data_IF_319525271662
#
_entry.id   IF_319525271662
#
_cell.length_a   1.000
_cell.length_b   1.000
_cell.length_c   1.000
_cell.angle_alpha   90.00
_cell.angle_beta   90.00
_cell.angle_gamma   90.00
#
_symmetry.space_group_name_H-M   'P 1'
#
loop_
_entity.id
_entity.type
_entity.pdbx_description
1 polymer ?
#
# COMPACT_ATOMS: atom_id res chain seq x y z
N UNK A 1 -13.32 2.21 -4.67
CA UNK A 1 -12.06 2.48 -4.53
C UNK A 1 -11.66 0.96 -4.93
N UNK A 2 -11.13 0.33 -6.14
CA UNK A 2 -11.00 -0.97 -6.77
C UNK A 2 -9.02 -1.25 -6.22
N UNK A 3 -9.23 -2.20 -4.63
CA UNK A 3 -8.33 -2.13 -3.87
C UNK A 3 -7.72 -3.73 -4.05
N UNK A 4 -8.49 -4.06 -4.85
CA UNK A 4 -8.36 -5.69 -5.55
C UNK A 4 -8.40 -6.00 -7.15
N UNK A 5 -7.28 -6.76 -7.47
CA UNK A 5 -6.90 -7.16 -8.55
C UNK A 5 -7.22 -9.00 -8.61
N UNK A 6 -8.33 -9.19 -9.60
CA UNK A 6 -8.78 -10.70 -9.24
C UNK A 6 -7.96 -11.19 -10.76
N UNK A 7 -7.17 -12.24 -10.75
CA UNK A 7 -6.39 -12.84 -11.87
C UNK A 7 -7.06 -14.11 -12.25
N UNK A 8 -7.89 -14.39 -13.36
CA UNK A 8 -8.22 -15.92 -13.67
C UNK A 8 -7.34 -16.09 -14.71
N UNK A 9 -6.96 -17.87 -14.49
CA UNK A 9 -6.06 -18.76 -15.43
C UNK A 9 -7.05 -19.59 -15.64
N UNK A 10 -7.45 -19.80 -16.90
CA UNK A 10 -7.89 -21.20 -17.26
C UNK A 10 -6.99 -21.77 -17.70
N UNK A 11 -6.96 -23.46 -17.45
CA UNK A 11 -6.43 -24.50 -18.31
C UNK A 11 -7.25 -25.40 -19.10
N UNK A 12 -7.19 -25.68 -20.26
CA UNK A 12 -8.10 -26.55 -20.68
C UNK A 12 -7.24 -27.55 -21.09
N UNK A 13 -7.71 -28.76 -20.87
CA UNK A 13 -6.80 -29.83 -21.30
C UNK A 13 -7.83 -30.77 -21.98
N UNK A 14 -7.42 -31.75 -23.08
CA UNK A 14 -8.31 -32.57 -23.58
C UNK A 14 -7.35 -34.17 -23.70
N UNK A 15 -8.18 -34.89 -23.38
CA UNK A 15 -7.80 -36.31 -23.42
C UNK A 15 -7.21 -36.60 -24.74
N UNK A 16 -6.32 -37.86 -24.61
CA UNK A 16 -5.56 -38.31 -25.82
C UNK A 16 -6.56 -39.12 -26.62
N UNK A 17 -7.95 -39.43 -25.93
CA UNK A 17 -9.49 -40.06 -27.03
C UNK A 17 -10.14 -39.24 -27.07
N UNK A 18 -10.20 -38.23 -26.81
CA UNK A 18 -10.99 -36.78 -26.65
C UNK A 18 -12.21 -36.95 -26.35
N UNK A 19 -11.96 -37.50 -24.90
CA UNK A 19 -13.77 -38.42 -24.89
C UNK A 19 -14.38 -37.49 -23.82
N UNK A 20 -13.33 -36.54 -22.69
CA UNK A 20 -13.31 -35.95 -21.35
C UNK A 20 -12.57 -34.85 -22.32
N UNK A 21 -13.17 -33.42 -21.78
CA UNK A 21 -12.50 -32.13 -21.36
C UNK A 21 -12.42 -31.83 -20.04
N UNK A 22 -11.21 -31.81 -19.85
CA UNK A 22 -10.77 -31.29 -18.08
C UNK A 22 -10.81 -29.62 -18.19
N UNK A 23 -11.21 -28.93 -17.55
CA UNK A 23 -11.32 -27.37 -17.17
C UNK A 23 -10.72 -27.23 -15.58
N UNK A 24 -9.84 -26.83 -15.46
CA UNK A 24 -9.29 -26.13 -14.62
C UNK A 24 -9.48 -24.13 -14.26
N UNK A 25 -9.59 -23.99 -13.24
CA UNK A 25 -9.43 -22.63 -13.31
C UNK A 25 -8.89 -22.43 -12.03
N UNK A 26 -8.02 -21.61 -11.84
CA UNK A 26 -7.35 -20.49 -10.53
C UNK A 26 -7.62 -19.22 -10.59
N UNK A 27 -7.83 -18.76 -9.59
CA UNK A 27 -7.89 -17.22 -9.41
C UNK A 27 -7.18 -16.66 -8.03
N UNK A 28 -6.38 -15.81 -8.82
CA UNK A 28 -5.33 -15.21 -7.66
C UNK A 28 -6.14 -13.99 -7.50
N UNK A 29 -6.24 -13.72 -6.26
CA UNK A 29 -7.06 -12.28 -5.66
C UNK A 29 -5.64 -11.22 -5.01
N UNK A 30 -5.04 -10.54 -5.86
CA UNK A 30 -4.37 -9.37 -4.65
C UNK A 30 -5.39 -8.64 -4.08
N UNK A 31 -5.19 -8.06 -2.62
CA UNK A 31 -6.32 -7.61 -2.08
C UNK A 31 -5.12 -6.28 -1.20
N UNK A 32 -5.17 -5.04 -1.33
CA UNK A 32 -4.63 -4.34 -0.39
C UNK A 32 -4.99 -3.83 0.64
N UNK A 33 -4.33 -4.58 2.07
CA UNK A 33 -5.33 -4.44 3.21
C UNK A 33 -4.65 -2.62 3.59
N UNK A 34 -3.69 -2.16 3.65
CA UNK A 34 -3.00 -0.82 4.02
C UNK A 34 -2.47 0.03 3.33
N UNK A 35 -3.20 0.88 2.84
CA UNK A 35 -2.49 1.69 1.68
C UNK A 35 -1.85 3.25 2.17
N UNK A 36 -1.05 3.88 2.44
CA UNK A 36 -1.02 5.09 2.87
C UNK A 36 -1.76 6.30 1.17
N UNK A 37 -1.27 5.74 0.06
CA UNK A 37 -1.84 6.35 -0.88
C UNK A 37 -3.29 5.79 -1.42
N UNK A 38 -4.08 6.79 -1.71
CA UNK A 38 -5.69 6.19 -1.86
C UNK A 38 -5.90 6.11 -3.06
N UNK A 39 -5.19 6.01 -4.97
CA UNK A 39 -5.00 5.80 -5.74
C UNK A 39 -3.95 5.16 -6.04
N UNK A 40 -4.21 4.12 -6.94
CA UNK A 40 -2.62 3.76 -7.96
C UNK A 40 -3.77 2.79 -9.04
N UNK A 41 -2.96 2.87 -10.24
CA UNK A 41 -2.89 2.16 -11.06
C UNK A 41 -2.31 1.14 -11.63
N UNK A 42 -3.02 -0.07 -11.71
CA UNK A 42 -2.32 -1.64 -12.23
C UNK A 42 -1.90 -1.38 -13.77
N UNK A 43 -0.71 -1.61 -13.99
CA UNK A 43 0.55 -0.85 -15.67
C UNK A 43 0.58 -2.06 -15.92
N UNK A 44 0.62 -3.36 -15.26
CA UNK A 44 1.65 -4.58 -15.71
C UNK A 44 0.78 -5.78 -15.05
N UNK A 45 0.27 -6.83 -15.39
CA UNK A 45 0.15 -8.18 -14.86
C UNK A 45 0.49 -9.09 -15.49
N UNK A 46 1.90 -10.18 -15.03
CA UNK A 46 2.48 -11.11 -15.65
C UNK A 46 2.17 -12.70 -14.76
N UNK A 47 1.93 -13.75 -14.93
CA UNK A 47 1.78 -14.93 -14.21
C UNK A 47 2.85 -15.63 -15.23
N UNK A 48 3.61 -16.62 -14.39
CA UNK A 48 4.94 -17.10 -14.74
C UNK A 48 4.50 -18.89 -14.25
N UNK A 49 4.37 -19.78 -15.04
CA UNK A 49 4.44 -21.22 -13.89
C UNK A 49 6.01 -21.33 -13.74
N UNK A 50 5.97 -21.83 -12.49
CA UNK A 50 7.18 -22.25 -11.92
C UNK A 50 7.35 -23.55 -12.15
N UNK A 51 8.51 -24.53 -12.10
CA UNK A 51 8.49 -25.88 -12.38
C UNK A 51 7.63 -26.81 -11.18
N UNK A 52 7.50 -26.43 -10.41
CA UNK A 52 7.03 -27.14 -9.01
C UNK A 52 5.35 -26.48 -8.76
N UNK A 53 4.48 -26.80 -10.03
CA UNK A 53 3.02 -26.47 -9.83
C UNK A 53 2.60 -25.96 -8.95
N UNK A 54 3.29 -24.72 -9.13
CA UNK A 54 3.13 -23.60 -8.51
C UNK A 54 3.31 -22.53 -9.58
N UNK A 55 2.31 -21.03 -9.01
CA UNK A 55 2.54 -19.45 -10.10
C UNK A 55 3.01 -19.05 -9.80
N UNK A 56 3.79 -17.63 -10.01
CA UNK A 56 4.35 -16.60 -9.67
C UNK A 56 3.68 -15.01 -10.34
N UNK A 57 2.79 -14.58 -9.61
CA UNK A 57 2.33 -13.59 -10.13
C UNK A 57 3.11 -12.45 -9.91
N UNK A 58 3.25 -11.51 -10.85
CA UNK A 58 4.06 -10.16 -10.88
C UNK A 58 3.12 -9.28 -10.95
N UNK A 59 2.76 -7.70 -10.47
CA UNK A 59 1.90 -6.72 -10.64
C UNK A 59 2.70 -5.46 -10.21
N UNK A 60 3.04 -4.77 -11.38
CA UNK A 60 3.14 -3.70 -11.29
C UNK A 60 2.09 -2.29 -11.11
N UNK A 61 3.01 -1.76 -10.25
CA UNK A 61 1.75 -0.33 -10.25
C UNK A 61 2.35 1.02 -9.96
N UNK A 62 1.66 1.73 -10.31
CA UNK A 62 1.98 3.05 -10.66
C UNK A 62 0.85 4.15 -9.56
N UNK A 63 1.86 5.31 -9.25
CA UNK A 63 1.08 5.93 -7.68
C UNK A 63 1.64 7.58 -8.73
N UNK A 64 0.65 8.18 -8.27
CA UNK A 64 0.95 9.44 -8.54
C UNK A 64 1.32 10.47 -7.91
N UNK A 65 2.56 11.33 -8.25
CA UNK A 65 3.40 11.94 -7.67
C UNK A 65 2.52 13.02 -6.75
N UNK A 66 1.63 13.57 -7.43
CA UNK A 66 0.61 14.47 -5.98
C UNK A 66 0.01 13.86 -5.40
N UNK A 67 -0.48 12.73 -5.50
CA UNK A 67 -1.19 12.51 -4.24
C UNK A 67 -0.48 11.93 -3.25
N UNK A 68 0.99 11.13 -3.50
CA UNK A 68 2.28 11.48 -2.37
C UNK A 68 2.55 12.59 -2.22
N UNK A 69 2.68 13.63 -2.47
CA UNK A 69 3.13 15.31 -2.19
C UNK A 69 1.88 15.49 -1.11
N UNK A 70 1.10 14.85 -1.53
CA UNK A 70 -0.82 14.89 -0.25
C UNK A 70 -0.04 14.94 0.43
N UNK A 71 -0.04 13.45 0.82
CA UNK A 71 0.10 12.18 1.97
C UNK A 71 1.13 13.34 2.80
N UNK A 72 2.56 13.68 2.19
CA UNK A 72 3.56 14.23 2.39
C UNK A 72 3.34 15.37 3.51
N UNK A 73 2.66 16.62 2.79
CA UNK A 73 1.91 17.26 3.20
C UNK A 73 0.92 17.56 4.65
N UNK A 74 0.13 16.41 4.51
CA UNK A 74 -0.60 16.01 5.57
C UNK A 74 0.12 15.39 7.04
N UNK A 75 0.93 14.47 6.68
CA UNK A 75 2.00 14.26 7.61
C UNK A 75 2.49 15.11 8.46
N UNK A 76 3.57 16.18 7.37
CA UNK A 76 4.16 17.62 7.99
C UNK A 76 3.14 18.73 8.98
N UNK A 77 1.86 18.70 8.65
CA UNK A 77 0.65 19.30 9.09
C UNK A 77 0.28 18.51 10.53
N UNK A 78 0.51 17.36 10.78
CA UNK A 78 0.23 16.83 12.18
C UNK A 78 1.17 16.99 12.66
N UNK A 79 2.62 16.48 12.28
CA UNK A 79 3.88 16.54 13.09
C UNK A 79 3.46 17.91 13.70
N UNK A 80 3.57 19.37 13.02
CA UNK A 80 3.51 20.78 13.60
C UNK A 80 1.91 21.13 14.20
N UNK A 81 1.25 20.04 14.10
CA UNK A 81 -0.13 20.21 15.57
C UNK A 81 0.45 19.37 16.79
N UNK A 82 0.93 19.11 16.09
CA UNK A 82 1.66 17.49 17.88
C UNK A 82 2.51 18.89 18.66
N UNK A 83 3.65 19.21 17.47
CA UNK A 83 5.04 20.47 18.20
C UNK A 83 4.22 21.10 18.83
N UNK A 84 2.99 21.61 18.29
CA UNK A 84 2.37 22.89 18.77
C UNK A 84 1.32 22.42 20.02
N UNK A 85 0.82 21.54 20.32
CA UNK A 85 -0.09 20.68 21.42
C UNK A 85 1.28 20.55 22.47
N UNK A 86 2.41 20.78 22.65
CA UNK A 86 3.38 20.40 23.08
C UNK A 86 3.19 21.15 24.32
N UNK A 87 2.81 20.95 25.71
CA UNK A 87 2.74 21.82 26.69
C UNK A 87 4.36 22.49 26.95
N UNK A 88 4.29 23.54 27.29
CA UNK A 88 5.30 24.28 27.73
C UNK A 88 5.94 23.77 29.18
N UNK A 89 7.28 23.09 28.54
CA UNK A 89 7.84 22.70 29.95
C UNK A 89 8.41 22.75 30.95
N UNK A 90 7.57 23.02 31.79
CA UNK A 90 7.63 23.44 33.28
C UNK A 90 8.70 24.33 33.86
N UNK A 91 9.76 23.13 33.82
CA UNK A 91 11.16 23.91 34.01
C UNK A 91 11.25 24.82 33.16
N UNK A 92 11.29 24.84 31.95
CA UNK A 92 11.80 26.49 30.99
C UNK A 92 10.36 27.80 31.42
N UNK A 93 9.38 27.55 31.81
CA UNK A 93 8.72 28.67 32.46
C UNK A 93 9.47 28.97 33.61
N UNK A 94 9.51 28.60 34.72
CA UNK A 94 10.55 28.77 36.08
C UNK A 94 12.16 29.12 35.89
N UNK A 95 12.56 29.23 34.60
CA UNK A 95 14.39 29.37 33.81
C UNK A 95 13.74 30.74 33.58
N UNK A 96 12.82 31.00 32.69
CA UNK A 96 12.88 32.39 32.47
C UNK A 96 12.37 33.13 33.17
N UNK A 97 11.64 32.86 34.57
CA UNK A 97 10.69 33.81 35.66
C UNK A 97 11.90 34.07 36.54
N UNK A 98 13.04 33.38 36.57
CA UNK A 98 13.98 34.05 37.67
C UNK A 98 15.17 34.76 36.93
N UNK A 99 15.32 34.38 35.26
CA UNK A 99 16.36 35.25 34.98
C UNK A 99 15.64 36.18 34.06
N UNK A 100 14.40 36.53 34.77
CA UNK A 100 13.83 37.67 33.91
C UNK A 100 14.00 39.01 35.52
N UNK A 101 14.24 38.40 36.51
CA UNK A 101 14.25 39.08 38.36
C UNK A 101 15.59 38.99 38.64
N UNK A 102 16.55 39.46 37.44
CA UNK A 102 18.39 39.12 37.69
C UNK A 102 18.82 40.96 36.84
N UNK A 103 17.32 41.55 36.49
CA UNK A 103 18.52 43.13 36.36
C UNK A 103 17.70 43.56 37.74
#
# INVERSE_FOLDING_TARGET
MNNQTSITKEEVGIDEDNNITGQAEDTVVNKISDTLVKDYVVEQVEIFFTHHKSYRAYVKVKVSKEDIDVVLSDIKAERKLVLANKKPNKLKLKVKEVLKNID
#
